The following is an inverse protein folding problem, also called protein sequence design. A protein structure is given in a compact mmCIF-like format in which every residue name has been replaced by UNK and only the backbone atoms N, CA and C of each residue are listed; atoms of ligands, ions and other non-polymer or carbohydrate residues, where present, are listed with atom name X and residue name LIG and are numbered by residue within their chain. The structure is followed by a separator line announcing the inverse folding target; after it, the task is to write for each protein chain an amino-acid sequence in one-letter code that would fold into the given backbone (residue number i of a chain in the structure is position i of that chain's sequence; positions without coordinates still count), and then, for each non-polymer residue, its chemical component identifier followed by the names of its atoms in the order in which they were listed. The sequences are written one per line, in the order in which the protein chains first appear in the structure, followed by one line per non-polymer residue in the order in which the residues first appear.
data_IF_884228249345
#
_entry.id   IF_884228249345
#
_cell.length_a   1.000
_cell.length_b   1.000
_cell.length_c   1.000
_cell.angle_alpha   90.00
_cell.angle_beta   90.00
_cell.angle_gamma   90.00
#
_symmetry.space_group_name_H-M   'P 1'
#
loop_
_entity.id
_entity.type
_entity.pdbx_description
1 polymer ?
#
# COMPACT_ATOMS: atom_id res chain seq x y z
N UNK A 1 -62.27 71.62 36.92
CA UNK A 1 -61.28 70.67 37.45
C UNK A 1 -60.99 69.62 36.29
N UNK A 2 -60.19 69.52 35.44
CA UNK A 2 -59.96 68.98 34.42
C UNK A 2 -59.01 67.72 35.20
N UNK A 3 -59.88 66.25 35.28
CA UNK A 3 -59.11 65.61 35.97
C UNK A 3 -58.38 64.67 34.79
N UNK A 4 -57.07 64.20 34.85
CA UNK A 4 -56.19 63.51 33.79
C UNK A 4 -56.52 61.98 34.31
N UNK A 5 -56.56 61.48 33.57
CA UNK A 5 -56.46 60.02 33.67
C UNK A 5 -55.22 59.89 32.70
N UNK A 6 -54.63 59.23 33.40
CA UNK A 6 -53.53 57.99 33.02
C UNK A 6 -53.73 57.12 32.67
N UNK A 7 -53.48 56.48 31.00
CA UNK A 7 -53.67 55.28 30.56
C UNK A 7 -52.63 54.69 30.68
N UNK A 8 -52.28 53.05 31.20
CA UNK A 8 -50.94 52.57 31.52
C UNK A 8 -50.67 51.49 30.26
N UNK A 9 -51.28 52.05 28.89
CA UNK A 9 -51.16 50.84 28.06
C UNK A 9 -50.24 51.13 26.72
N UNK A 10 -48.77 51.70 26.79
CA UNK A 10 -47.83 52.32 26.19
C UNK A 10 -46.38 51.39 26.72
N UNK A 11 -46.79 50.76 27.86
CA UNK A 11 -45.14 50.26 28.48
C UNK A 11 -45.05 49.09 28.03
N UNK A 12 -45.84 47.94 27.21
CA UNK A 12 -45.56 46.56 26.92
C UNK A 12 -44.26 45.97 26.22
N UNK A 13 -44.33 47.37 24.41
CA UNK A 13 -43.58 47.10 23.47
C UNK A 13 -42.03 47.94 23.49
N UNK A 14 -42.03 48.79 24.03
CA UNK A 14 -40.38 49.83 24.52
C UNK A 14 -39.84 48.88 24.85
N UNK A 15 -40.74 48.23 26.25
CA UNK A 15 -39.49 46.69 27.50
C UNK A 15 -39.52 45.64 26.42
N UNK A 16 -40.53 44.91 25.58
CA UNK A 16 -39.78 44.18 24.65
C UNK A 16 -38.91 44.45 24.09
N UNK A 17 -38.69 45.30 23.30
CA UNK A 17 -37.87 45.86 21.98
C UNK A 17 -36.44 45.52 22.72
N UNK A 18 -36.53 46.48 24.12
CA UNK A 18 -34.87 46.80 24.55
C UNK A 18 -34.93 45.38 25.40
N UNK A 19 -35.72 44.60 25.55
CA UNK A 19 -35.05 43.32 26.01
C UNK A 19 -34.75 42.50 24.88
N UNK A 20 -35.34 42.40 23.96
CA UNK A 20 -34.79 41.95 22.25
C UNK A 20 -33.52 42.11 21.93
N UNK A 21 -33.64 43.74 22.24
CA UNK A 21 -32.24 44.14 21.57
C UNK A 21 -30.99 43.63 22.38
N UNK A 22 -31.23 43.67 24.03
CA UNK A 22 -30.24 43.39 24.46
C UNK A 22 -29.90 41.90 24.62
N UNK A 23 -30.92 40.64 24.34
CA UNK A 23 -30.36 39.77 24.15
C UNK A 23 -30.05 39.23 22.71
N UNK A 24 -29.95 40.33 22.12
CA UNK A 24 -29.63 40.22 20.50
C UNK A 24 -28.03 40.52 20.45
N UNK A 25 -27.80 41.08 21.43
CA UNK A 25 -26.81 42.03 21.66
C UNK A 25 -25.57 40.88 22.85
N UNK A 26 -26.32 40.37 23.63
CA UNK A 26 -25.78 39.20 24.18
C UNK A 26 -25.69 38.46 23.42
N UNK A 27 -26.21 37.50 22.45
CA UNK A 27 -25.77 36.50 21.44
C UNK A 27 -24.82 37.26 20.48
N UNK A 28 -24.77 38.09 20.38
CA UNK A 28 -23.67 38.95 18.84
C UNK A 28 -22.33 38.70 20.29
N UNK A 29 -22.52 39.30 21.56
CA UNK A 29 -21.25 38.96 22.57
C UNK A 29 -20.89 37.96 22.74
N UNK A 30 -21.28 36.77 23.21
CA UNK A 30 -21.32 35.15 23.15
C UNK A 30 -20.45 34.71 21.84
N UNK A 31 -21.34 34.90 21.31
CA UNK A 31 -21.39 34.44 19.66
C UNK A 31 -19.82 35.11 18.78
N UNK A 32 -19.41 36.34 19.54
CA UNK A 32 -18.11 36.78 19.03
C UNK A 32 -17.08 36.52 20.36
N UNK A 33 -17.24 36.19 21.74
CA UNK A 33 -16.35 35.64 22.61
C UNK A 33 -16.00 34.38 21.91
N UNK A 34 -16.59 33.56 21.67
CA UNK A 34 -16.76 32.40 21.58
C UNK A 34 -16.66 32.11 19.84
N UNK A 35 -16.28 32.56 18.85
CA UNK A 35 -16.42 32.79 17.74
C UNK A 35 -14.86 32.66 17.90
N UNK A 36 -14.25 31.72 17.51
CA UNK A 36 -13.18 31.36 16.90
C UNK A 36 -12.66 30.62 15.96
N UNK A 37 -12.74 30.92 14.74
CA UNK A 37 -12.32 30.11 13.38
C UNK A 37 -11.34 28.84 13.76
N UNK A 38 -10.54 29.33 14.89
CA UNK A 38 -9.86 27.51 15.17
C UNK A 38 -11.18 26.75 16.59
N UNK A 39 -12.46 26.85 16.40
CA UNK A 39 -12.91 26.20 17.15
C UNK A 39 -13.99 25.93 16.75
N UNK A 40 -14.01 25.25 15.60
CA UNK A 40 -14.87 24.67 14.70
C UNK A 40 -15.32 22.86 15.45
N UNK A 41 -16.43 22.97 14.25
CA UNK A 41 -16.94 21.59 15.26
C UNK A 41 -16.09 20.28 14.47
N UNK A 42 -15.46 20.84 13.57
CA UNK A 42 -13.82 19.61 13.26
C UNK A 42 -12.94 19.52 14.14
N UNK A 43 -12.86 21.01 14.79
CA UNK A 43 -11.77 21.05 15.75
C UNK A 43 -11.72 20.19 16.90
N UNK A 44 -12.82 20.58 16.90
CA UNK A 44 -13.73 19.77 18.92
C UNK A 44 -13.23 17.80 18.19
N UNK A 45 -14.02 17.54 17.72
CA UNK A 45 -14.00 16.41 16.45
C UNK A 45 -12.45 16.19 16.49
N UNK A 46 -11.83 16.48 16.00
CA UNK A 46 -10.11 15.71 15.88
C UNK A 46 -9.68 15.77 17.67
N UNK A 47 -10.15 16.82 17.94
CA UNK A 47 -9.59 17.03 19.44
C UNK A 47 -10.15 15.43 20.59
N UNK A 48 -11.20 14.95 20.26
CA UNK A 48 -11.82 13.80 20.48
C UNK A 48 -11.48 12.81 20.18
N UNK A 49 -10.84 12.68 19.40
CA UNK A 49 -10.17 11.64 18.24
C UNK A 49 -8.94 11.26 18.81
N UNK A 50 -8.55 12.68 19.14
CA UNK A 50 -6.68 11.98 19.85
C UNK A 50 -6.25 10.85 20.30
N UNK A 51 -7.16 10.28 21.47
CA UNK A 51 -6.28 9.28 22.00
C UNK A 51 -6.52 8.11 21.34
N UNK A 52 -7.50 8.01 19.82
CA UNK A 52 -7.57 6.88 19.23
C UNK A 52 -6.82 6.91 18.19
N UNK A 53 -6.16 8.00 17.58
CA UNK A 53 -5.43 8.37 16.81
C UNK A 53 -3.97 7.95 17.49
N UNK A 54 -3.52 8.58 18.54
CA UNK A 54 -2.10 7.85 19.30
C UNK A 54 -2.46 6.55 19.56
N UNK A 55 -3.43 5.87 19.99
CA UNK A 55 -3.23 4.39 19.67
C UNK A 55 -3.11 3.87 18.79
N UNK A 56 -3.47 4.66 17.44
CA UNK A 56 -3.39 3.83 16.20
C UNK A 56 -2.27 4.29 15.56
N UNK A 57 -1.12 5.53 16.12
CA UNK A 57 -0.21 5.74 15.97
C UNK A 57 1.04 5.03 16.26
N UNK A 58 0.81 4.65 17.72
CA UNK A 58 1.83 3.71 18.52
C UNK A 58 1.41 2.45 17.81
N UNK A 59 0.27 2.10 17.67
CA UNK A 59 0.51 0.73 17.08
C UNK A 59 0.90 0.23 15.62
N UNK A 60 0.86 1.08 15.29
CA UNK A 60 1.40 1.27 13.50
C UNK A 60 3.26 1.23 13.46
N UNK A 61 3.53 2.17 14.52
CA UNK A 61 4.92 1.76 14.74
C UNK A 61 5.28 1.13 15.16
N UNK A 62 5.03 0.27 15.80
CA UNK A 62 5.42 -0.91 16.57
C UNK A 62 5.11 -2.10 15.78
N UNK A 63 4.21 -2.01 14.83
CA UNK A 63 3.76 -3.31 13.89
C UNK A 63 4.84 -2.87 12.74
N UNK A 64 5.44 -1.90 12.16
CA UNK A 64 6.16 -1.11 11.33
C UNK A 64 7.19 -2.48 10.92
N UNK A 65 8.09 -3.11 11.90
CA UNK A 65 9.35 -3.68 11.91
C UNK A 65 8.53 -5.47 11.88
N UNK A 66 7.81 -5.39 12.37
CA UNK A 66 6.52 -6.66 12.00
C UNK A 66 6.41 -7.08 10.32
N UNK A 67 5.77 -5.75 10.08
CA UNK A 67 5.29 -6.12 8.54
C UNK A 67 6.49 -6.35 7.87
N UNK A 68 7.62 -5.22 7.83
CA UNK A 68 8.89 -6.12 7.19
C UNK A 68 9.44 -6.96 7.30
N UNK A 69 9.42 -7.65 8.50
CA UNK A 69 9.92 -9.12 8.72
C UNK A 69 8.99 -10.07 7.88
N UNK A 70 7.68 -9.71 8.13
CA UNK A 70 7.28 -10.86 7.51
C UNK A 70 6.79 -11.05 5.90
N UNK A 71 6.84 -9.60 5.63
CA UNK A 71 6.93 -9.41 3.76
C UNK A 71 8.81 -10.40 3.69
N UNK A 72 9.85 -10.13 4.40
CA UNK A 72 10.67 -10.09 3.88
C UNK A 72 10.63 -11.80 3.87
N UNK A 73 10.33 -12.58 5.04
CA UNK A 73 9.98 -13.51 5.65
C UNK A 73 9.41 -14.36 4.51
N UNK A 74 8.04 -13.73 3.79
CA UNK A 74 7.18 -14.38 2.81
C UNK A 74 8.05 -14.67 1.29
N UNK A 75 8.82 -13.68 1.10
CA UNK A 75 9.73 -13.50 -0.25
C UNK A 75 10.55 -14.65 0.02
N UNK A 76 11.36 -14.65 0.48
CA UNK A 76 12.32 -16.20 1.29
C UNK A 76 11.57 -17.87 0.99
N UNK A 77 10.66 -17.16 1.71
CA UNK A 77 9.72 -19.04 1.47
C UNK A 77 9.15 -18.75 0.11
N UNK A 78 8.82 -17.91 -0.82
CA UNK A 78 8.28 -18.57 -2.22
C UNK A 78 9.74 -18.43 -2.70
N UNK A 79 10.98 -17.79 -2.73
CA UNK A 79 12.03 -17.68 -3.47
C UNK A 79 12.85 -19.33 -3.21
N UNK A 80 12.29 -20.18 -1.80
CA UNK A 80 13.04 -21.39 -1.46
C UNK A 80 12.07 -22.36 -1.92
N UNK A 81 10.79 -22.29 -1.89
CA UNK A 81 9.97 -22.90 -2.90
C UNK A 81 10.34 -23.34 -4.13
N UNK A 82 10.14 -22.01 -5.23
CA UNK A 82 10.79 -22.12 -6.90
C UNK A 82 12.00 -22.65 -6.83
N UNK A 83 13.29 -22.53 -6.34
CA UNK A 83 14.34 -22.97 -6.00
C UNK A 83 14.24 -24.70 -5.72
N UNK A 84 13.35 -25.03 -4.28
CA UNK A 84 13.70 -26.58 -3.88
C UNK A 84 12.85 -27.37 -4.68
N UNK A 85 11.43 -26.84 -5.12
CA UNK A 85 10.69 -27.81 -5.99
C UNK A 85 10.48 -27.82 -7.36
N UNK A 86 10.78 -25.94 -7.89
CA UNK A 86 10.61 -25.45 -9.04
C UNK A 86 11.92 -25.90 -9.64
N UNK A 87 13.12 -25.98 -9.45
CA UNK A 87 14.46 -26.22 -10.04
C UNK A 87 14.76 -27.30 -10.90
N UNK A 88 14.63 -28.29 -9.51
CA UNK A 88 15.00 -29.88 -9.78
C UNK A 88 14.21 -30.17 -10.79
N UNK A 89 12.74 -30.06 -10.73
CA UNK A 89 11.61 -30.26 -12.19
C UNK A 89 11.51 -30.38 -13.46
N UNK A 90 11.94 -28.48 -13.43
CA UNK A 90 12.44 -28.25 -14.62
C UNK A 90 13.58 -28.41 -15.42
N UNK A 91 14.88 -28.42 -14.33
CA UNK A 91 15.91 -29.16 -15.21
C UNK A 91 15.87 -30.46 -15.68
N UNK A 92 15.21 -31.26 -15.22
CA UNK A 92 14.85 -32.73 -15.60
C UNK A 92 14.04 -33.01 -16.86
N UNK A 93 13.47 -31.57 -17.08
CA UNK A 93 12.49 -31.82 -18.04
C UNK A 93 13.43 -30.98 -19.76
N UNK A 94 13.75 -30.23 -19.21
CA UNK A 94 14.58 -29.06 -19.97
C UNK A 94 16.15 -27.81 -19.40
N UNK A 95 17.03 -28.37 -19.76
CA UNK A 95 18.47 -27.43 -19.31
C UNK A 95 18.38 -26.17 -19.34
N UNK A 96 18.10 -26.19 -20.76
CA UNK A 96 18.31 -25.05 -21.63
C UNK A 96 16.81 -24.07 -21.00
N UNK A 97 15.87 -24.64 -21.13
CA UNK A 97 14.30 -23.82 -20.34
C UNK A 97 14.90 -22.95 -19.08
N UNK A 98 15.30 -24.60 -18.22
CA UNK A 98 15.42 -24.01 -16.94
C UNK A 98 16.76 -22.64 -16.88
N UNK A 99 17.64 -22.59 -17.40
CA UNK A 99 18.75 -21.53 -17.42
C UNK A 99 18.26 -20.32 -17.80
N UNK A 100 17.35 -20.40 -19.31
CA UNK A 100 16.03 -18.84 -19.07
C UNK A 100 15.26 -18.32 -18.24
N UNK A 101 15.00 -19.59 -17.15
CA UNK A 101 13.89 -18.95 -16.35
C UNK A 101 14.56 -18.81 -14.85
N UNK A 102 15.85 -19.00 -14.97
CA UNK A 102 16.95 -18.78 -13.60
C UNK A 102 17.22 -16.70 -13.82
N UNK A 103 17.67 -16.82 -15.21
CA UNK A 103 18.24 -15.81 -15.72
C UNK A 103 17.32 -14.78 -15.48
N UNK A 104 15.96 -14.97 -16.23
CA UNK A 104 14.83 -14.19 -15.81
C UNK A 104 13.94 -13.85 -14.38
N UNK A 105 13.96 -15.32 -13.74
CA UNK A 105 13.85 -15.27 -12.07
C UNK A 105 14.38 -14.21 -11.37
N UNK A 106 15.86 -14.13 -11.18
CA UNK A 106 16.99 -13.99 -10.72
C UNK A 106 16.86 -12.26 -10.99
N UNK A 107 17.00 -12.12 -12.35
CA UNK A 107 16.64 -10.59 -12.95
C UNK A 107 15.26 -10.12 -12.00
N UNK A 108 14.54 -10.49 -12.23
CA UNK A 108 12.62 -10.02 -11.12
C UNK A 108 13.24 -9.74 -9.65
N UNK A 109 14.11 -11.28 -8.65
CA UNK A 109 14.21 -10.98 -7.69
C UNK A 109 15.34 -9.99 -7.46
N UNK A 110 16.21 -9.41 -7.96
CA UNK A 110 17.01 -8.50 -8.03
C UNK A 110 16.32 -6.92 -7.90
N UNK A 111 15.55 -7.01 -9.08
CA UNK A 111 14.25 -5.76 -8.85
C UNK A 111 13.42 -5.68 -7.48
N UNK A 112 12.96 -6.70 -7.15
CA UNK A 112 12.16 -6.91 -6.33
C UNK A 112 12.87 -6.81 -5.08
N UNK A 113 13.47 -7.06 -4.70
CA UNK A 113 14.49 -7.41 -3.42
C UNK A 113 15.49 -5.24 -3.25
N UNK A 114 16.05 -4.87 -4.60
CA UNK A 114 15.98 -3.35 -4.62
C UNK A 114 15.28 -2.89 -4.00
N UNK A 115 14.04 -2.75 -4.88
CA UNK A 115 12.81 -1.73 -4.94
C UNK A 115 12.08 -1.64 -3.84
N UNK A 116 12.29 -2.93 -3.03
CA UNK A 116 12.05 -2.93 -1.48
C UNK A 116 12.73 -2.47 -0.26
N UNK A 117 13.98 -3.06 -0.51
CA UNK A 117 15.26 -2.69 0.14
C UNK A 117 15.12 -0.66 0.09
N UNK A 118 15.22 -0.33 -1.03
CA UNK A 118 14.89 1.35 -1.21
C UNK A 118 14.10 1.52 -0.61
N UNK A 119 12.87 0.87 -0.76
CA UNK A 119 11.63 1.84 0.00
C UNK A 119 11.52 1.43 1.48
N UNK A 120 12.36 0.99 1.81
CA UNK A 120 12.63 0.72 3.28
C UNK A 120 13.67 1.57 3.87
N UNK A 121 14.83 1.68 3.25
CA UNK A 121 15.78 2.21 3.56
C UNK A 121 15.57 3.99 3.37
N UNK A 122 15.50 4.10 2.16
CA UNK A 122 15.35 5.73 1.31
C UNK A 122 14.92 6.47 2.57
N UNK A 123 14.69 7.71 2.69
CA UNK A 123 14.15 8.71 3.72
C UNK A 123 12.72 9.42 2.66
N UNK A 124 11.59 9.34 2.69
CA UNK A 124 11.02 10.15 2.00
C UNK A 124 10.92 11.41 1.58
N UNK A 125 11.96 12.06 2.47
CA UNK A 125 12.25 13.02 2.17
C UNK A 125 11.81 14.21 3.03
N UNK A 126 12.50 15.21 3.54
CA UNK A 126 11.54 16.32 4.98
C UNK A 126 11.78 17.87 4.63
N UNK A 127 11.67 18.32 4.48
CA UNK A 127 11.68 19.83 4.59
C UNK A 127 13.24 20.56 5.70
N UNK A 128 14.05 21.15 4.66
CA UNK A 128 15.26 21.72 5.48
C UNK A 128 14.90 22.17 6.95
N UNK A 129 15.72 22.01 7.98
CA UNK A 129 15.61 22.54 9.19
C UNK A 129 16.58 24.11 9.01
N UNK A 130 15.51 24.92 9.35
CA UNK A 130 16.36 26.25 9.97
C UNK A 130 16.34 27.07 8.36
N UNK A 131 16.19 26.27 7.22
CA UNK A 131 16.11 27.08 5.97
C UNK A 131 15.28 28.18 5.79
N UNK A 132 15.51 28.95 5.00
CA UNK A 132 14.26 29.96 4.18
C UNK A 132 13.66 28.56 3.06
N UNK A 133 12.38 28.45 3.22
CA UNK A 133 11.46 27.57 1.96
C UNK A 133 11.01 28.67 0.79
N UNK A 134 11.34 28.22 -0.17
CA UNK A 134 11.37 29.34 -0.92
C UNK A 134 9.73 30.17 -1.77
N UNK A 135 8.97 28.96 -1.55
CA UNK A 135 7.14 28.90 -1.50
C UNK A 135 6.81 28.10 -0.72
N UNK A 136 6.25 28.65 0.43
CA UNK A 136 5.64 28.40 1.60
C UNK A 136 3.98 28.08 1.45
N UNK A 137 3.51 27.51 1.12
CA UNK A 137 1.86 27.38 0.52
C UNK A 137 1.06 27.59 2.00
N UNK A 138 1.53 26.87 3.16
CA UNK A 138 1.01 26.66 4.88
C UNK A 138 1.47 26.84 5.78
N UNK A 139 1.50 26.57 6.82
CA UNK A 139 2.17 26.27 8.07
C UNK A 139 1.49 25.06 8.89
N UNK A 140 2.56 24.10 8.82
CA UNK A 140 2.20 22.63 9.86
C UNK A 140 1.91 23.45 10.83
N UNK A 141 0.55 22.75 11.23
CA UNK A 141 -0.26 22.99 13.06
C UNK A 141 0.79 22.32 13.98
N UNK A 142 1.07 21.13 13.72
CA UNK A 142 1.80 19.96 14.57
C UNK A 142 3.22 20.13 14.84
N UNK A 143 3.97 20.61 13.54
CA UNK A 143 5.93 21.18 13.66
C UNK A 143 5.97 22.66 13.77
N UNK A 144 4.36 23.02 13.41
CA UNK A 144 4.99 24.78 13.72
C UNK A 144 6.27 25.38 12.90
N UNK A 145 6.25 24.72 11.45
CA UNK A 145 6.96 25.46 10.09
C UNK A 145 6.68 24.96 9.05
N UNK A 146 6.83 26.11 8.26
CA UNK A 146 6.31 26.46 6.90
C UNK A 146 6.54 25.11 6.24
N UNK A 147 5.59 24.91 5.10
CA UNK A 147 5.74 23.54 4.76
C UNK A 147 5.34 24.15 3.08
N UNK A 148 6.43 23.49 2.40
CA UNK A 148 6.43 24.11 1.04
C UNK A 148 5.51 23.35 0.13
N UNK A 149 4.94 23.12 -1.08
CA UNK A 149 3.46 22.75 -1.97
C UNK A 149 4.29 20.87 -1.75
N UNK A 150 2.21 20.60 -2.05
CA UNK A 150 2.68 18.79 -2.28
C UNK A 150 3.31 18.46 -1.00
N UNK A 151 3.64 19.36 0.36
CA UNK A 151 4.29 18.76 1.87
C UNK A 151 2.88 18.34 2.84
N UNK A 152 3.11 17.31 3.70
CA UNK A 152 2.21 17.26 4.35
C UNK A 152 2.50 16.59 5.35
N UNK A 153 1.95 16.75 6.81
CA UNK A 153 2.60 16.18 8.34
C UNK A 153 2.00 14.91 8.06
N UNK A 154 3.27 14.03 8.76
CA UNK A 154 3.12 11.94 9.05
C UNK A 154 2.86 12.26 10.56
N UNK A 155 2.03 11.73 11.22
CA UNK A 155 1.77 11.97 12.39
C UNK A 155 2.70 10.44 12.90
N UNK A 156 2.52 9.33 12.79
CA UNK A 156 3.53 7.91 12.97
C UNK A 156 5.20 8.58 13.12
N UNK A 157 5.20 9.04 11.72
CA UNK A 157 6.09 10.01 11.89
C UNK A 157 6.89 10.88 12.67
N UNK A 158 5.99 11.29 12.77
CA UNK A 158 5.84 13.05 13.55
C UNK A 158 6.55 14.18 12.83
N UNK A 159 6.85 14.12 11.58
CA UNK A 159 7.29 15.24 10.87
C UNK A 159 6.66 15.44 9.43
N UNK A 160 6.83 16.53 8.69
CA UNK A 160 6.51 16.92 7.45
C UNK A 160 7.13 16.28 6.46
N UNK A 161 6.82 15.32 5.39
CA UNK A 161 6.88 14.63 4.45
C UNK A 161 6.45 15.35 2.97
N UNK A 162 7.81 15.23 2.16
CA UNK A 162 8.29 16.01 0.87
C UNK A 162 6.95 15.26 0.15
N UNK A 163 6.20 15.97 -1.12
CA UNK A 163 5.79 14.90 -2.05
C UNK A 163 4.60 13.86 -1.13
N UNK A 164 4.53 13.94 0.14
CA UNK A 164 3.64 13.18 0.61
C UNK A 164 2.59 12.52 -0.04
N UNK A 165 2.74 10.66 0.08
CA UNK A 165 1.52 9.99 -0.55
C UNK A 165 0.94 9.47 0.73
N UNK A 166 1.47 8.50 1.81
CA UNK A 166 0.57 7.70 2.53
C UNK A 166 2.24 7.49 3.64
N UNK A 167 2.10 7.05 4.76
CA UNK A 167 2.52 6.12 5.39
C UNK A 167 2.24 4.92 5.45
N UNK A 168 3.54 4.21 4.81
CA UNK A 168 3.22 2.55 4.52
C UNK A 168 3.92 1.93 5.53
N UNK A 169 2.98 1.33 6.83
CA UNK A 169 3.27 0.13 7.52
C UNK A 169 4.40 -0.89 7.05
N UNK A 170 4.22 -1.36 5.74
CA UNK A 170 5.01 -2.51 5.18
C UNK A 170 6.33 -2.42 4.43
N UNK A 171 6.50 -0.82 4.52
CA UNK A 171 7.91 -0.46 4.46
C UNK A 171 8.24 -0.10 6.20
N UNK A 172 7.72 0.32 7.10
CA UNK A 172 7.99 1.04 8.39
C UNK A 172 8.74 2.52 7.79
N UNK A 173 7.98 2.83 6.78
CA UNK A 173 8.68 4.08 6.03
C UNK A 173 7.02 4.94 5.86
N UNK A 174 7.56 6.31 5.30
CA UNK A 174 6.76 7.22 5.08
C UNK A 174 7.14 7.11 2.91
N UNK A 175 6.11 6.82 2.43
CA UNK A 175 6.27 7.27 0.74
C UNK A 175 6.08 8.87 0.18
N UNK A 176 7.26 9.14 -0.06
CA UNK A 176 7.09 10.70 -0.74
C UNK A 176 8.16 10.90 -1.53
N UNK A 177 8.42 11.84 -1.76
CA UNK A 177 9.54 12.99 -2.91
C UNK A 177 10.27 11.70 -3.39
N UNK A 178 11.17 11.08 -2.60
CA UNK A 178 12.68 10.32 -3.03
C UNK A 178 12.45 8.96 -2.79
N UNK A 179 11.68 8.16 -2.20
CA UNK A 179 11.14 6.82 -2.60
C UNK A 179 9.65 6.30 -3.01
N UNK A 180 8.82 7.43 -3.59
CA UNK A 180 8.05 7.48 -4.53
C UNK A 180 7.91 6.10 -5.29
N UNK A 181 8.90 6.92 -6.77
CA UNK A 181 9.37 5.58 -7.34
C UNK A 181 9.40 4.36 -6.88
N UNK A 182 10.63 4.36 -6.01
CA UNK A 182 11.00 2.51 -5.49
C UNK A 182 9.78 1.59 -4.78
N UNK A 183 8.69 2.01 -4.18
CA UNK A 183 7.45 2.00 -3.46
C UNK A 183 6.29 1.28 -5.07
N UNK A 184 6.09 2.40 -5.88
CA UNK A 184 5.48 1.74 -7.32
C UNK A 184 6.45 0.40 -7.99
N UNK A 185 7.65 0.68 -7.96
CA UNK A 185 8.42 -0.11 -8.98
C UNK A 185 8.44 -1.52 -8.28
N UNK A 186 8.58 -1.50 -7.06
CA UNK A 186 8.74 -2.48 -5.91
C UNK A 186 7.31 -3.79 -6.23
N UNK A 187 5.72 -2.61 -5.99
CA UNK A 187 5.03 -3.49 -6.40
C UNK A 187 4.79 -3.67 -7.94
N UNK A 188 5.24 -3.28 -9.13
CA UNK A 188 5.62 -3.77 -10.75
C UNK A 188 5.85 -4.87 -10.23
N UNK A 189 7.71 -4.86 -10.07
CA UNK A 189 8.20 -5.89 -10.28
C UNK A 189 7.96 -7.41 -9.03
N UNK A 190 7.18 -7.32 -7.89
CA UNK A 190 6.61 -8.12 -7.52
C UNK A 190 5.42 -8.59 -7.91
N UNK A 191 4.00 -8.21 -8.31
CA UNK A 191 3.18 -8.66 -9.13
C UNK A 191 3.60 -9.49 -10.69
N UNK A 192 4.68 -8.65 -11.39
CA UNK A 192 5.55 -9.70 -12.62
C UNK A 192 6.08 -10.90 -11.81
N UNK A 193 6.85 -11.10 -11.10
CA UNK A 193 7.73 -12.07 -9.97
C UNK A 193 6.34 -13.04 -9.77
N UNK A 194 5.80 -12.76 -9.18
CA UNK A 194 4.48 -13.61 -9.16
C UNK A 194 3.54 -14.53 -9.94
N UNK A 195 3.35 -13.69 -11.01
CA UNK A 195 2.67 -14.07 -12.21
C UNK A 195 3.76 -14.77 -12.93
N UNK A 196 4.94 -14.41 -12.67
CA UNK A 196 6.19 -15.66 -13.53
C UNK A 196 6.49 -16.56 -12.56
N UNK A 197 6.43 -17.14 -11.31
CA UNK A 197 6.03 -18.19 -10.84
C UNK A 197 4.71 -18.98 -10.98
N UNK A 198 3.85 -18.26 -11.01
CA UNK A 198 2.60 -19.07 -11.36
C UNK A 198 2.48 -19.53 -12.91
N UNK A 199 2.67 -19.07 -13.68
CA UNK A 199 2.79 -19.49 -15.26
C UNK A 199 3.46 -20.77 -15.28
N UNK A 200 4.95 -20.58 -14.68
CA UNK A 200 5.49 -21.63 -15.52
C UNK A 200 5.71 -22.89 -13.59
N UNK A 201 5.01 -22.38 -12.82
CA UNK A 201 4.49 -23.58 -11.56
C UNK A 201 3.41 -24.04 -11.93
N UNK A 202 2.60 -23.50 -12.55
CA UNK A 202 1.27 -24.26 -13.25
C UNK A 202 1.12 -25.50 -13.41
N UNK A 203 2.09 -25.92 -14.53
CA UNK A 203 2.63 -27.25 -14.78
C UNK A 203 2.67 -28.31 -14.36
N UNK A 204 3.71 -27.88 -13.53
CA UNK A 204 4.82 -28.58 -11.92
C UNK A 204 3.20 -29.16 -10.84
N UNK A 205 2.75 -28.13 -10.80
CA UNK A 205 1.42 -28.12 -9.69
C UNK A 205 0.04 -28.77 -10.47
N UNK A 206 -0.02 -29.30 -11.81
CA UNK A 206 -1.21 -29.70 -12.31
C UNK A 206 -0.52 -31.27 -12.38
N UNK A 207 1.05 -31.67 -12.78
CA UNK A 207 1.06 -33.05 -12.62
C UNK A 207 1.38 -33.71 -11.18
N UNK A 208 1.54 -33.01 -10.56
CA UNK A 208 1.50 -33.18 -8.77
C UNK A 208 0.31 -33.18 -8.84
N UNK A 209 -0.62 -33.14 -8.67
CA UNK A 209 -1.99 -32.91 -8.44
C UNK A 209 -2.68 -33.63 -9.29
N UNK A 210 -2.20 -33.98 -10.14
CA UNK A 210 -3.30 -34.77 -11.04
C UNK A 210 -2.33 -36.08 -12.09
N UNK A 211 -1.90 -36.79 -11.28
CA UNK A 211 -0.40 -38.01 -11.61
C UNK A 211 -1.36 -38.65 -12.83
N UNK A 212 -0.79 -39.06 -13.58
CA UNK A 212 -1.36 -40.38 -14.77
C UNK A 212 -1.75 -41.45 -13.93
N UNK A 213 -3.22 -42.47 -14.03
CA UNK A 213 -3.22 -43.20 -13.00
C UNK A 213 -2.50 -44.14 -13.52
N UNK A 214 -1.33 -44.72 -13.04
CA UNK A 214 -0.63 -45.75 -13.60
C UNK A 214 -1.80 -47.52 -13.16
N UNK A 215 -1.33 -48.16 -14.41
CA UNK A 215 -2.35 -49.65 -14.68
C UNK A 215 -2.54 -49.88 -13.16
N UNK A 216 -3.78 -50.44 -12.59
CA UNK A 216 -4.24 -50.84 -11.59
C UNK A 216 -3.15 -52.48 -11.85
N UNK A 217 -1.96 -52.52 -10.82
CA UNK A 217 -1.57 -54.24 -10.76
C UNK A 217 -2.52 -54.84 -10.06
N UNK A 218 -3.03 -55.72 -10.80
CA UNK A 218 -4.08 -56.76 -10.46
C UNK A 218 -3.25 -57.72 -9.07
N UNK A 219 -3.82 -57.37 -7.76
CA UNK A 219 -3.62 -57.76 -6.75
C UNK A 219 -3.16 -57.37 -5.78
N UNK A 220 -3.99 -56.31 -4.81
CA UNK A 220 -3.98 -56.42 -3.56
C UNK A 220 -5.04 -55.64 -3.10
N UNK A 221 -5.86 -55.63 -1.92
CA UNK A 221 -6.82 -56.33 -0.97
C UNK A 221 -8.28 -55.70 -1.49
N UNK A 222 -9.29 -56.31 -1.01
CA UNK A 222 -10.43 -56.61 -1.24
C UNK A 222 -11.26 -54.98 -0.39
N UNK A 223 -11.52 -54.19 -1.28
CA UNK A 223 -12.77 -52.99 -0.47
C UNK A 223 -14.03 -53.24 -0.26
N UNK A 224 -14.61 -53.36 1.33
CA UNK A 224 -15.86 -53.79 1.11
C UNK A 224 -16.86 -52.48 2.12
N UNK A 225 -17.86 -51.92 0.63
CA UNK A 225 -18.17 -51.07 1.30
C UNK A 225 -17.80 -49.38 1.46
N UNK A 226 -17.03 -48.75 0.93
CA UNK A 226 -16.57 -47.56 0.64
C UNK A 226 -16.28 -46.58 0.98
N UNK A 227 -15.87 -47.30 2.61
CA UNK A 227 -15.62 -46.36 3.82
C UNK A 227 -14.56 -46.35 4.70
N UNK A 228 -13.60 -47.31 4.62
CA UNK A 228 -12.56 -47.58 5.28
C UNK A 228 -11.76 -48.35 4.95
N UNK A 229 -10.97 -48.11 4.73
CA UNK A 229 -9.55 -49.21 4.35
C UNK A 229 -9.35 -49.82 5.97
N UNK A 230 -9.64 -51.13 6.20
CA UNK A 230 -8.82 -51.63 7.40
C UNK A 230 -7.56 -51.78 6.81
N UNK A 231 -6.63 -51.46 7.86
CA UNK A 231 -4.93 -51.60 7.60
C UNK A 231 -5.02 -53.09 8.15
N UNK A 232 -4.59 -54.11 6.79
CA UNK A 232 -3.72 -55.45 7.47
C UNK A 232 -2.91 -54.95 8.52
N UNK A 233 -3.51 -55.39 9.69
CA UNK A 233 -2.83 -55.90 11.16
C UNK A 233 -2.12 -56.87 10.67
N UNK A 234 -1.35 -57.30 9.95
CA UNK A 234 -0.78 -58.60 10.12
C UNK A 234 0.28 -58.11 10.14
N UNK A 235 1.03 -58.64 12.09
CA UNK A 235 2.47 -58.39 11.95
C UNK A 235 3.19 -58.58 11.12
N UNK A 236 3.84 -57.58 10.67
CA UNK A 236 4.89 -57.21 9.65
C UNK A 236 6.18 -58.21 10.58
N UNK A 237 6.24 -59.01 11.23
CA UNK A 237 7.68 -60.23 11.68
C UNK A 237 7.57 -60.94 10.78
N UNK A 238 6.79 -61.47 9.59
CA UNK A 238 6.74 -62.59 8.79
C UNK A 238 8.04 -61.76 7.50
N UNK A 239 8.02 -60.37 7.19
CA UNK A 239 8.44 -59.70 6.19
C UNK A 239 10.24 -60.05 6.56
N UNK A 240 10.89 -60.21 5.19
CA UNK A 240 12.08 -60.19 5.56
C UNK A 240 12.74 -58.45 5.74
N UNK A 241 14.13 -58.61 6.07
CA UNK A 241 14.74 -56.56 5.91
C UNK A 241 14.55 -56.31 4.92
N UNK A 242 14.94 -56.59 3.99
CA UNK A 242 14.44 -56.19 2.60
C UNK A 242 13.24 -55.96 2.39
N UNK A 243 11.96 -56.72 2.45
CA UNK A 243 10.79 -56.04 2.15
C UNK A 243 10.62 -55.42 3.39
N UNK A 244 11.05 -55.10 4.83
CA UNK A 244 10.95 -54.04 5.71
C UNK A 244 11.33 -52.62 5.06
N UNK A 245 12.74 -52.44 4.54
CA UNK A 245 13.34 -51.31 4.00
C UNK A 245 12.47 -51.07 2.85
N UNK A 246 12.15 -51.61 1.81
CA UNK A 246 11.33 -51.43 1.04
C UNK A 246 10.27 -50.51 1.44
N UNK A 247 9.48 -50.92 2.16
CA UNK A 247 8.06 -50.29 2.96
C UNK A 247 8.50 -49.00 3.46
N UNK A 248 9.40 -49.06 3.82
CA UNK A 248 9.95 -47.91 4.94
C UNK A 248 10.42 -46.46 3.89
N UNK A 249 11.09 -47.34 2.53
CA UNK A 249 11.35 -46.20 1.72
C UNK A 249 10.39 -45.66 0.69
N UNK A 250 9.48 -46.58 0.23
CA UNK A 250 7.86 -46.34 0.18
C UNK A 250 7.41 -45.01 1.06
N UNK A 251 6.98 -45.65 2.24
CA UNK A 251 6.62 -44.50 2.80
C UNK A 251 7.33 -42.80 2.97
N UNK A 252 8.37 -43.38 3.01
CA UNK A 252 9.09 -42.06 2.89
C UNK A 252 9.33 -41.36 1.75
N UNK A 253 9.26 -41.87 1.01
CA UNK A 253 8.32 -41.42 -0.72
C UNK A 253 7.28 -40.38 -0.94
N UNK A 254 6.59 -41.22 0.17
CA UNK A 254 5.10 -40.41 0.22
C UNK A 254 4.63 -39.56 0.80
N UNK A 255 5.70 -39.25 2.15
CA UNK A 255 5.68 -38.50 2.61
C UNK A 255 6.66 -36.87 2.28
N UNK A 256 7.67 -37.13 1.44
CA UNK A 256 8.06 -36.36 0.73
C UNK A 256 7.35 -35.65 -0.32
N UNK A 257 6.70 -36.53 -1.13
CA UNK A 257 5.72 -35.69 -2.03
C UNK A 257 4.57 -34.92 -1.38
N UNK A 258 3.75 -35.56 -0.09
CA UNK A 258 2.53 -35.11 0.51
C UNK A 258 3.64 -33.50 0.84
N UNK A 259 4.81 -33.16 1.41
CA UNK A 259 5.58 -32.39 2.00
C UNK A 259 5.38 -31.03 0.71
N UNK A 260 5.75 -31.95 -0.41
CA UNK A 260 6.21 -30.81 -1.73
C UNK A 260 4.70 -30.02 -2.23
N UNK A 261 3.49 -31.31 -2.21
CA UNK A 261 2.21 -30.87 -2.51
C UNK A 261 2.07 -29.18 -1.53
N UNK A 262 1.85 -29.34 -0.31
CA UNK A 262 1.63 -28.54 0.87
C UNK A 262 2.60 -27.26 0.63
N UNK A 263 3.69 -27.27 0.27
CA UNK A 263 4.40 -26.01 -0.40
C UNK A 263 4.13 -25.97 -1.74
N UNK A 264 3.33 -26.18 -2.79
CA UNK A 264 3.17 -26.06 -3.73
C UNK A 264 1.70 -25.05 -3.77
N UNK A 265 0.63 -25.52 -2.74
CA UNK A 265 -0.21 -24.90 -2.36
C UNK A 265 -0.16 -23.84 -1.95
N UNK A 266 1.24 -23.60 -0.32
CA UNK A 266 1.26 -22.60 0.23
C UNK A 266 1.97 -21.51 -0.82
N UNK A 267 2.92 -21.31 -1.86
CA UNK A 267 3.28 -20.99 -2.85
C UNK A 267 2.24 -20.56 -3.45
N UNK A 268 1.59 -21.19 -4.24
CA UNK A 268 0.50 -21.03 -4.83
C UNK A 268 -1.02 -19.66 -4.26
N UNK A 269 -0.98 -20.20 -3.31
CA UNK A 269 -1.75 -19.14 -2.53
C UNK A 269 -1.35 -17.81 -2.30
N UNK A 270 -0.51 -17.72 -1.86
CA UNK A 270 0.60 -16.42 -1.69
C UNK A 270 0.57 -15.66 -2.94
N UNK A 271 0.80 -16.31 -3.91
CA UNK A 271 1.21 -15.56 -4.86
C UNK A 271 -0.11 -15.34 -5.45
N UNK A 272 -1.06 -16.11 -5.92
CA UNK A 272 -2.48 -15.54 -5.97
C UNK A 272 -2.96 -14.20 -5.38
N UNK A 273 -2.79 -14.25 -3.94
CA UNK A 273 -3.64 -13.17 -3.24
C UNK A 273 -2.49 -11.81 -2.88
N UNK A 274 -0.95 -12.23 -2.98
CA UNK A 274 -0.48 -10.99 -3.49
C UNK A 274 -0.17 -10.41 -4.83
N UNK A 275 -0.60 -10.88 -6.08
CA UNK A 275 -1.04 -10.60 -7.55
C UNK A 275 -2.21 -9.89 -7.41
N UNK A 276 -3.06 -10.28 -6.49
CA UNK A 276 -4.77 -9.57 -6.29
C UNK A 276 -4.53 -8.16 -5.42
N UNK A 277 -3.73 -8.36 -3.84
CA UNK A 277 -3.60 -7.28 -3.66
C UNK A 277 -2.62 -5.90 -3.93
N UNK A 278 -1.41 -6.93 -4.61
CA UNK A 278 -0.45 -5.35 -4.96
C UNK A 278 -0.90 -5.18 -6.58
N UNK A 279 -1.76 -6.18 -7.45
CA UNK A 279 -2.46 -5.56 -8.70
C UNK A 279 -2.84 -4.41 -8.49
N UNK A 280 -4.11 -4.82 -7.80
CA UNK A 280 -5.45 -3.71 -7.04
C UNK A 280 -4.16 -2.18 -6.76
N UNK A 281 -3.58 -2.37 -6.10
CA UNK A 281 -2.65 -1.03 -5.93
C UNK A 281 -2.06 -0.35 -6.65
N UNK A 282 -0.93 -1.33 -7.23
CA UNK A 282 -0.05 -0.83 -8.31
C UNK A 282 -1.03 -0.57 -9.03
N UNK A 283 -2.57 -0.54 -9.45
CA UNK A 283 -3.26 -0.14 -11.02
C UNK A 283 -3.74 1.51 -10.27
N UNK A 284 -4.35 1.13 -9.16
CA UNK A 284 -4.69 2.66 -8.24
C UNK A 284 -3.20 3.77 -8.52
N UNK A 285 -2.66 3.03 -7.95
CA UNK A 285 -1.05 4.44 -8.02
C UNK A 285 -0.68 4.60 -9.44
N UNK A 286 -0.93 3.84 -10.45
CA UNK A 286 -0.93 3.69 -12.05
C UNK A 286 -2.07 5.30 -12.35
N UNK A 287 -3.16 4.73 -12.38
CA UNK A 287 -3.88 5.94 -11.97
C UNK A 287 -3.95 7.45 -11.52
N UNK A 288 -2.93 7.23 -10.20
CA UNK A 288 -2.86 8.53 -9.69
C UNK A 288 -1.64 9.23 -10.67
N UNK A 289 -0.77 8.39 -10.68
CA UNK A 289 0.20 8.91 -11.39
C UNK A 289 0.46 9.68 -13.11
N UNK A 290 -0.53 9.02 -13.93
CA UNK A 290 -0.89 9.36 -14.94
C UNK A 290 -1.73 10.46 -14.93
N UNK A 291 -2.19 10.91 -13.46
CA UNK A 291 -3.38 12.49 -12.93
C UNK A 291 -1.93 13.56 -12.45
N UNK A 292 -0.66 12.67 -12.39
CA UNK A 292 0.39 13.82 -12.13
C UNK A 292 -0.09 14.40 -10.26
N UNK A 293 -1.06 13.14 -9.15
CA UNK A 293 -1.47 13.45 -8.51
C UNK A 293 -0.78 11.96 -7.08
N UNK A 294 -0.63 12.65 -5.74
CA UNK A 294 -0.58 11.76 -4.26
C UNK A 294 -1.51 11.38 -4.17
N UNK A 295 -1.90 10.23 -3.54
CA UNK A 295 -3.24 9.47 -2.68
C UNK A 295 -3.78 10.54 -2.32
N UNK A 296 -2.84 11.90 -1.19
CA UNK A 296 -3.64 13.02 -0.29
C UNK A 296 -3.84 13.71 -1.13
N UNK A 297 -3.47 14.31 -2.71
CA UNK A 297 -3.66 15.29 -3.89
C UNK A 297 -4.86 14.53 -4.19
N UNK A 298 -5.62 13.55 -4.60
CA UNK A 298 -6.47 13.13 -4.92
C UNK A 298 -7.74 13.06 -4.18
N UNK A 299 -7.77 13.02 -3.13
CA UNK A 299 -8.64 13.73 -2.41
C UNK A 299 -8.86 15.28 -2.36
N UNK A 300 -8.15 15.74 -2.55
CA UNK A 300 -8.25 17.42 -2.14
C UNK A 300 -8.56 18.17 -3.74
N UNK A 301 -7.62 17.25 -4.44
CA UNK A 301 -8.37 17.60 -5.72
C UNK A 301 -9.79 17.15 -6.42
N UNK A 302 -10.34 15.98 -5.82
CA UNK A 302 -11.89 16.00 -6.06
C UNK A 302 -12.50 16.85 -5.20
N UNK A 303 -11.98 17.10 -3.81
CA UNK A 303 -12.71 18.11 -3.02
C UNK A 303 -12.68 19.51 -3.75
N UNK A 304 -11.96 20.08 -4.10
CA UNK A 304 -11.86 21.35 -5.20
C UNK A 304 -12.39 20.99 -6.28
N UNK A 305 -12.47 20.17 -6.82
CA UNK A 305 -12.83 19.91 -8.51
C UNK A 305 -14.78 20.08 -8.10
N UNK A 306 -15.09 19.30 -6.74
CA UNK A 306 -16.86 19.60 -6.48
C UNK A 306 -16.96 21.05 -6.36
N UNK A 307 -16.10 21.75 -5.35
CA UNK A 307 -16.25 23.41 -4.80
C UNK A 307 -16.19 24.16 -6.11
N UNK A 308 -15.85 23.80 -7.23
CA UNK A 308 -15.65 25.00 -8.59
C UNK A 308 -16.38 24.02 -9.31
N UNK A 309 -17.27 23.57 -9.65
CA UNK A 309 -18.34 22.65 -10.18
C UNK A 309 -19.53 23.31 -9.64
N UNK A 310 -19.73 23.76 -8.39
CA UNK A 310 -20.75 24.08 -7.44
C UNK A 310 -20.97 25.37 -8.21
N UNK A 311 -19.53 26.45 -8.70
CA UNK A 311 -19.78 27.84 -8.99
C UNK A 311 -19.54 27.71 -10.74
N UNK A 312 -19.68 26.57 -11.32
CA UNK A 312 -19.50 26.71 -12.72
C UNK A 312 -18.74 26.54 -13.25
N UNK A 313 -17.58 26.34 -12.82
CA UNK A 313 -16.12 26.60 -13.03
C UNK A 313 -15.26 24.99 -13.19
N UNK A 314 -14.58 25.26 -13.80
CA UNK A 314 -13.60 23.59 -13.97
C UNK A 314 -12.45 24.16 -12.89
N UNK A 315 -11.82 23.11 -12.07
CA UNK A 315 -11.19 22.78 -11.82
C UNK A 315 -9.62 22.18 -12.63
N UNK A 316 -8.35 22.53 -12.62
CA UNK A 316 -7.39 21.92 -13.58
C UNK A 316 -6.76 21.99 -12.08
N UNK A 317 -6.05 20.00 -12.07
CA UNK A 317 -4.72 20.24 -10.90
C UNK A 317 -3.72 20.93 -11.73
N UNK A 318 -3.16 21.46 -11.03
CA UNK A 318 -1.39 22.23 -11.30
C UNK A 318 -0.53 21.62 -11.82
N UNK A 319 -0.66 20.47 -11.23
CA UNK A 319 0.76 19.24 -11.27
C UNK A 319 0.28 18.44 -12.88
N UNK A 320 -0.72 18.64 -13.34
CA UNK A 320 -1.00 17.72 -14.07
C UNK A 320 -0.63 17.62 -15.75
N UNK A 321 0.41 17.38 -16.01
CA UNK A 321 1.06 17.96 -17.37
C UNK A 321 0.79 16.62 -18.39
N UNK A 322 -0.28 16.30 -18.21
CA UNK A 322 -0.63 15.14 -19.11
C UNK A 322 0.08 13.68 -19.27
N UNK A 323 -0.34 12.58 -19.01
CA UNK A 323 -0.17 11.26 -19.00
C UNK A 323 1.65 10.73 -19.34
N UNK A 324 1.83 11.25 -20.23
CA UNK A 324 3.39 10.76 -20.94
C UNK A 324 4.24 11.90 -19.52
N UNK A 325 3.78 12.82 -19.51
CA UNK A 325 4.96 13.90 -18.97
C UNK A 325 5.04 13.81 -17.56
N UNK A 326 3.77 12.94 -16.81
CA UNK A 326 3.46 12.95 -15.45
C UNK A 326 4.70 11.64 -15.00
N UNK A 327 4.55 10.54 -16.03
CA UNK A 327 5.02 9.01 -15.62
C UNK A 327 6.46 9.40 -16.24
N UNK A 328 6.80 10.21 -17.33
CA UNK A 328 8.41 10.75 -17.18
C UNK A 328 9.10 11.70 -16.37
N UNK A 329 8.27 12.54 -15.28
CA UNK A 329 8.65 13.04 -14.12
C UNK A 329 8.86 12.34 -13.18
N UNK A 330 7.48 11.28 -13.24
CA UNK A 330 7.51 10.35 -11.96
C UNK A 330 8.80 9.14 -11.92
N UNK A 331 8.97 8.76 -13.41
CA UNK A 331 9.91 7.74 -13.48
C UNK A 331 11.63 8.20 -13.12
N UNK A 332 11.29 9.77 -13.42
CA UNK A 332 12.68 10.34 -13.30
C UNK A 332 13.97 10.12 -14.89
N UNK A 333 12.90 10.05 -15.67
CA UNK A 333 13.69 9.24 -17.41
C UNK A 333 13.82 10.54 -17.80
N UNK A 334 13.15 11.86 -18.02
CA UNK A 334 13.60 13.19 -19.07
C UNK A 334 14.72 13.65 -19.02
N UNK A 335 15.44 13.04 -18.86
CA UNK A 335 16.84 13.30 -18.73
C UNK A 335 18.07 11.96 -18.82
N UNK A 336 17.21 10.59 -18.89
CA UNK A 336 17.84 9.17 -18.46
C UNK A 336 17.24 8.33 -19.04
N UNK A 337 18.04 7.31 -19.44
CA UNK A 337 18.04 6.37 -20.34
C UNK A 337 16.89 5.59 -19.74
N UNK A 338 15.74 4.45 -20.40
CA UNK A 338 14.61 3.17 -19.75
C UNK A 338 15.27 2.64 -19.40
N UNK A 339 17.01 2.42 -19.23
CA UNK A 339 17.58 0.88 -18.42
C UNK A 339 17.63 1.45 -16.93
N UNK A 340 17.16 2.79 -16.48
CA UNK A 340 17.15 3.00 -15.14
C UNK A 340 15.68 2.40 -14.69
N UNK A 341 14.96 2.21 -15.21
CA UNK A 341 13.92 1.72 -15.21
C UNK A 341 13.65 0.00 -14.57
N UNK A 342 14.56 -0.49 -15.79
CA UNK A 342 14.80 -2.00 -15.83
C UNK A 342 15.85 -2.63 -15.24
N UNK A 343 16.91 -1.65 -14.61
CA UNK A 343 18.23 -2.13 -13.71
C UNK A 343 17.53 -1.76 -12.32
N UNK A 344 18.35 -2.14 -11.19
CA UNK A 344 18.72 -1.37 -9.57
C UNK A 344 19.06 0.11 -10.16
N UNK A 345 18.89 0.97 -10.21
CA UNK A 345 19.16 2.19 -10.19
C UNK A 345 18.58 3.24 -8.84
N UNK A 346 19.76 4.07 -8.30
CA UNK A 346 19.71 4.76 -7.14
C UNK A 346 19.51 6.14 -7.72
N UNK A 347 18.55 6.57 -8.88
CA UNK A 347 18.81 7.91 -9.34
C UNK A 347 17.54 8.44 -8.63
N UNK A 348 17.82 10.01 -8.51
CA UNK A 348 16.37 10.69 -7.42
C UNK A 348 15.87 11.21 -8.62
N UNK A 349 14.70 11.08 -8.24
CA UNK A 349 13.29 11.92 -8.75
C UNK A 349 14.02 13.62 -9.66
N UNK A 350 12.67 13.90 -9.99
CA UNK A 350 13.23 15.37 -10.44
C UNK A 350 13.13 16.35 -9.78
N UNK A 351 13.82 17.36 -9.60
CA UNK A 351 13.51 18.50 -8.52
C UNK A 351 13.87 18.25 -6.68
N UNK A 352 14.09 19.14 -5.91
CA UNK A 352 14.46 19.27 -4.90
C UNK A 352 12.62 18.63 -4.19
N UNK A 353 11.79 18.57 -4.11
CA UNK A 353 10.86 18.22 -4.05
C UNK A 353 10.16 19.58 -2.76
N UNK A 354 11.01 20.96 -3.05
CA UNK A 354 11.02 22.06 -2.25
C UNK A 354 9.85 23.54 -3.24
N UNK A 355 10.46 22.67 -4.24
CA UNK A 355 9.79 24.21 -5.69
C UNK A 355 9.13 22.79 -6.43
N UNK A 356 8.17 23.67 -6.99
CA UNK A 356 7.28 22.43 -7.83
C UNK A 356 7.11 23.59 -9.31
N UNK A 357 7.32 23.24 -10.61
CA UNK A 357 6.49 23.75 -11.46
C UNK A 357 5.06 23.28 -11.67
N UNK A 358 4.23 24.11 -12.45
CA UNK A 358 2.87 24.17 -12.74
C UNK A 358 2.54 23.81 -14.11
N UNK A 359 1.62 23.77 -14.52
CA UNK A 359 1.16 24.07 -15.81
C UNK A 359 0.91 25.51 -16.32
N UNK A 360 0.86 26.13 -14.99
CA UNK A 360 1.27 27.89 -15.71
C UNK A 360 1.98 28.29 -15.77
N UNK A 361 3.11 27.68 -15.02
CA UNK A 361 4.58 27.85 -15.74
C UNK A 361 4.76 27.96 -16.42
N UNK A 362 4.26 26.99 -17.71
CA UNK A 362 4.62 26.37 -18.79
C UNK A 362 3.84 27.56 -20.20
N UNK A 363 3.20 28.21 -19.88
CA UNK A 363 2.39 29.02 -20.80
C UNK A 363 3.26 30.59 -20.66
N UNK A 364 3.80 30.88 -19.53
CA UNK A 364 4.75 31.92 -19.75
C UNK A 364 5.85 32.08 -20.71
N UNK A 365 6.41 30.98 -21.12
CA UNK A 365 7.81 30.96 -21.61
C UNK A 365 7.36 31.03 -23.22
#
# INVERSE_FOLDING_TARGET
MAKIQWSLTKTPSILRDSLKQKWWRLQISIKSLFYNDFLSWSYICDILMEPMFWFVENFTSFLGPVFVAMVSLLTISIVYIAYYVGLPWWWERSPIMTIILLLVGNWLLVNVCFHYYMGVTVPAGNPPQGGLIPEAVSICKKCIKPKPPRTHHCSVCNKCILKMDHHCPWLNNCVGHYNHRHFFLYMVYTVVGVMFIMIFGVQLAYEEFFPDQEPELDGHPVRLNNSEIIPMTESLDHLSKEELAEIARQAAETEIKEWQKRLIIFAGLICIATCAALGALAWWHARLITRGETSIEAHINSAESKKYRAQNKFYQNPYDFGSRENWRLFLGTKSRSWWHILFPSIHGPYGDGLTWRTIHDSKIS
#
